data_IF_052496155708
#
_entry.id   IF_052496155708
#
_cell.length_a   1.000
_cell.length_b   1.000
_cell.length_c   1.000
_cell.angle_alpha   90.00
_cell.angle_beta   90.00
_cell.angle_gamma   90.00
#
_symmetry.space_group_name_H-M   'P 1'
#
loop_
_entity.id
_entity.type
_entity.pdbx_description
1 polymer ?
#
# COMPACT_ATOMS: atom_id res chain seq x y z
N UNK A 1 -29.86 5.51 -17.81
CA UNK A 1 -28.93 5.35 -18.13
C UNK A 1 -28.11 4.30 -18.11
N UNK A 2 -27.04 3.79 -19.55
CA UNK A 2 -26.56 2.42 -19.21
C UNK A 2 -25.19 2.32 -18.09
N UNK A 3 -24.87 1.55 -17.44
CA UNK A 3 -23.06 1.83 -16.88
C UNK A 3 -22.19 1.85 -17.94
N UNK A 4 -22.75 1.50 -19.06
CA UNK A 4 -21.77 1.89 -20.20
C UNK A 4 -21.75 3.10 -20.40
N UNK A 5 -22.74 3.95 -20.48
CA UNK A 5 -23.02 5.22 -20.63
C UNK A 5 -21.83 6.03 -19.35
N UNK A 6 -22.26 5.62 -18.29
CA UNK A 6 -21.06 6.15 -17.36
C UNK A 6 -19.74 6.32 -17.52
N UNK A 7 -19.18 4.62 -18.18
CA UNK A 7 -18.02 5.27 -18.22
C UNK A 7 -17.64 5.04 -19.69
N UNK A 8 -17.91 5.38 -20.60
CA UNK A 8 -17.95 6.06 -21.85
C UNK A 8 -17.94 7.86 -21.33
N UNK A 9 -18.98 8.01 -20.46
CA UNK A 9 -18.89 9.68 -19.74
C UNK A 9 -17.32 9.95 -19.49
N UNK A 10 -16.98 8.97 -18.53
CA UNK A 10 -16.03 9.49 -17.38
C UNK A 10 -14.21 8.92 -18.99
N UNK A 11 -14.35 8.34 -19.71
CA UNK A 11 -13.55 8.27 -21.17
C UNK A 11 -12.83 10.09 -21.19
N UNK A 12 -13.50 10.65 -21.32
CA UNK A 12 -13.05 12.14 -22.24
C UNK A 12 -12.42 12.85 -20.86
N UNK A 13 -13.00 12.94 -19.49
CA UNK A 13 -12.25 13.15 -18.77
C UNK A 13 -10.70 12.87 -18.24
N UNK A 14 -10.73 11.70 -18.55
CA UNK A 14 -9.37 10.65 -18.16
C UNK A 14 -8.14 11.03 -19.69
N UNK A 15 -8.69 10.51 -20.33
CA UNK A 15 -8.03 9.76 -21.66
C UNK A 15 -8.36 11.33 -23.16
N UNK A 16 -6.97 11.73 -22.95
CA UNK A 16 -7.30 12.77 -24.72
C UNK A 16 -6.86 11.78 -25.43
N UNK A 17 -7.93 11.77 -26.77
CA UNK A 17 -7.89 10.38 -27.98
C UNK A 17 -7.52 10.87 -29.24
N UNK A 18 -6.47 11.08 -29.80
CA UNK A 18 -5.93 11.44 -31.08
C UNK A 18 -5.91 10.83 -32.31
N UNK A 19 -6.36 10.92 -33.32
CA UNK A 19 -5.75 9.65 -34.43
C UNK A 19 -5.28 10.35 -35.19
N UNK A 20 -3.96 9.30 -35.00
CA UNK A 20 -2.65 10.14 -35.68
C UNK A 20 -2.58 10.02 -37.45
N UNK A 21 -3.46 9.27 -37.51
CA UNK A 21 -3.52 8.18 -38.67
C UNK A 21 -4.71 7.59 -39.01
N UNK A 22 -4.49 6.84 -39.99
CA UNK A 22 -5.81 6.08 -40.70
C UNK A 22 -5.90 4.60 -39.26
N UNK A 23 -6.31 4.77 -38.99
CA UNK A 23 -6.51 3.30 -38.36
C UNK A 23 -5.51 3.06 -36.57
N UNK A 24 -4.69 4.49 -36.59
CA UNK A 24 -3.72 4.65 -35.49
C UNK A 24 -4.55 5.55 -34.41
N UNK A 25 -4.96 5.52 -33.44
CA UNK A 25 -5.16 6.54 -32.06
C UNK A 25 -4.53 6.25 -31.25
N UNK A 26 -4.30 7.13 -30.42
CA UNK A 26 -2.67 8.21 -29.84
C UNK A 26 -4.21 8.13 -28.10
N UNK A 27 -3.33 8.16 -27.12
CA UNK A 27 -4.44 7.63 -26.02
C UNK A 27 -3.31 8.46 -24.98
N UNK A 28 -3.17 9.83 -24.27
CA UNK A 28 -3.25 10.67 -23.47
C UNK A 28 -3.79 10.78 -22.37
N UNK A 29 -3.15 10.83 -20.92
CA UNK A 29 -3.80 11.22 -19.58
C UNK A 29 -4.18 12.79 -20.30
N UNK A 30 -5.79 13.24 -20.13
CA UNK A 30 -5.89 14.70 -19.73
C UNK A 30 -5.00 15.55 -18.45
N UNK A 31 -3.97 16.58 -18.45
CA UNK A 31 -3.73 17.32 -17.99
C UNK A 31 -4.26 17.12 -16.52
N UNK A 32 -5.10 17.62 -16.06
CA UNK A 32 -5.99 16.97 -14.55
C UNK A 32 -5.99 15.72 -14.36
N UNK A 33 -6.06 14.73 -15.07
CA UNK A 33 -5.62 13.21 -15.11
C UNK A 33 -4.31 12.87 -14.73
N UNK A 34 -3.61 13.53 -15.38
CA UNK A 34 -1.51 13.29 -15.23
C UNK A 34 -1.54 14.05 -14.25
N UNK A 35 -2.18 15.43 -13.32
CA UNK A 35 -2.01 15.78 -12.10
C UNK A 35 -2.26 15.72 -11.23
N UNK A 36 -3.52 14.45 -10.82
CA UNK A 36 -3.52 13.65 -10.25
C UNK A 36 -3.03 12.41 -9.98
N UNK A 37 -2.73 11.87 -11.07
CA UNK A 37 -1.64 10.47 -10.97
C UNK A 37 -0.36 10.77 -10.24
N UNK A 38 0.07 12.49 -10.94
CA UNK A 38 1.12 12.66 -10.17
C UNK A 38 1.13 12.88 -8.70
N UNK A 39 0.13 13.72 -8.10
CA UNK A 39 0.00 13.56 -7.04
C UNK A 39 -0.06 12.52 -5.78
N UNK A 40 -1.22 11.44 -6.78
CA UNK A 40 -1.00 9.90 -6.06
C UNK A 40 0.01 9.36 -6.50
N UNK A 41 1.03 9.65 -6.95
CA UNK A 41 2.40 8.72 -6.98
C UNK A 41 2.72 9.80 -5.82
N UNK A 42 2.96 10.22 -5.59
CA UNK A 42 4.02 11.55 -4.67
C UNK A 42 3.73 11.22 -3.00
N UNK A 43 1.82 11.22 -3.03
CA UNK A 43 1.58 10.39 -1.50
C UNK A 43 1.62 9.24 -1.48
N UNK A 44 1.55 8.08 -2.34
CA UNK A 44 1.85 6.65 -2.24
C UNK A 44 3.17 6.74 -1.56
N UNK A 45 3.90 7.51 -2.24
CA UNK A 45 5.69 7.58 -1.74
C UNK A 45 5.69 8.21 -0.18
N UNK A 46 5.11 8.67 0.01
CA UNK A 46 5.23 9.56 1.44
C UNK A 46 4.64 8.57 2.33
N UNK A 47 4.04 8.03 2.12
CA UNK A 47 3.27 7.30 3.22
C UNK A 47 4.10 5.43 3.04
N UNK A 48 4.91 5.63 2.84
CA UNK A 48 5.51 3.96 2.28
C UNK A 48 6.11 3.70 3.76
N UNK A 49 6.63 4.26 4.18
CA UNK A 49 7.20 4.05 5.67
C UNK A 49 6.20 3.79 6.52
N UNK A 50 5.04 4.28 6.76
CA UNK A 50 4.16 4.31 7.51
C UNK A 50 3.19 2.71 7.30
N UNK A 51 3.43 2.32 5.82
CA UNK A 51 2.80 1.29 5.48
C UNK A 51 3.76 -0.02 5.74
N UNK A 52 5.35 0.35 5.51
CA UNK A 52 6.20 -0.39 5.95
C UNK A 52 5.97 -0.54 7.38
N UNK A 53 5.88 -0.20 8.49
CA UNK A 53 5.55 0.26 9.94
C UNK A 53 3.94 -0.71 10.08
N UNK A 54 3.23 -0.72 9.08
CA UNK A 54 2.05 -1.31 9.32
C UNK A 54 2.01 -3.18 9.12
N UNK A 55 2.61 -2.69 8.23
CA UNK A 55 3.03 -4.60 7.78
C UNK A 55 4.29 -5.14 8.75
N UNK A 56 5.34 -4.27 9.23
CA UNK A 56 5.91 -5.24 10.11
C UNK A 56 4.87 -5.24 11.84
N UNK A 57 4.31 -4.60 11.92
CA UNK A 57 3.30 -4.41 13.07
C UNK A 57 1.99 -5.70 12.93
N UNK A 58 1.84 -5.88 11.54
CA UNK A 58 1.35 -6.91 11.04
C UNK A 58 1.72 -8.16 11.62
N UNK A 59 2.38 -8.57 11.07
CA UNK A 59 3.54 -9.72 11.04
C UNK A 59 4.12 -9.96 12.63
N UNK A 60 4.20 -8.96 13.65
CA UNK A 60 4.46 -9.27 14.87
C UNK A 60 3.41 -9.81 15.50
N UNK A 61 1.85 -9.61 15.03
CA UNK A 61 1.13 -10.07 16.02
C UNK A 61 0.84 -11.40 15.08
N UNK A 62 1.20 -11.79 14.22
CA UNK A 62 1.13 -13.60 13.51
C UNK A 62 2.02 -14.03 14.57
N UNK A 63 1.50 -15.50 14.97
CA UNK A 63 1.99 -16.25 15.81
C UNK A 63 3.39 -16.49 15.46
N UNK A 64 3.60 -16.66 14.25
CA UNK A 64 4.81 -17.68 13.69
C UNK A 64 5.56 -16.06 12.82
N UNK A 65 5.76 -14.92 13.06
CA UNK A 65 6.06 -13.70 12.42
C UNK A 65 6.00 -13.78 11.38
N UNK A 66 5.23 -14.29 10.18
CA UNK A 66 4.97 -14.78 8.71
C UNK A 66 3.16 -14.92 8.69
N UNK A 67 2.72 -14.55 7.59
CA UNK A 67 1.39 -14.48 6.79
C UNK A 67 1.73 -15.12 5.88
N UNK A 68 0.93 -15.62 5.12
CA UNK A 68 0.78 -16.13 3.52
C UNK A 68 0.68 -14.93 2.35
N UNK A 69 1.58 -14.45 1.60
CA UNK A 69 1.32 -13.53 0.79
C UNK A 69 0.20 -13.21 -0.08
N UNK A 70 -1.18 -14.57 -0.12
CA UNK A 70 -1.89 -14.78 -0.80
C UNK A 70 -3.26 -13.99 0.36
N UNK A 71 -2.87 -14.09 1.67
CA UNK A 71 -3.57 -13.60 2.69
C UNK A 71 -3.76 -12.27 2.51
N UNK A 72 -2.04 -11.20 2.53
CA UNK A 72 -2.18 -10.51 2.77
C UNK A 72 -2.38 -9.41 1.34
N UNK A 73 -2.37 -10.16 0.64
CA UNK A 73 -3.14 -9.79 -1.04
C UNK A 73 -4.79 -9.27 -0.75
N UNK A 74 -5.55 -10.39 0.13
CA UNK A 74 -6.77 -9.72 0.27
C UNK A 74 -7.25 -8.78 0.89
N UNK A 75 -6.15 -8.54 2.05
CA UNK A 75 -6.18 -7.27 2.94
C UNK A 75 -5.62 -6.03 2.06
N UNK A 76 -5.30 -6.53 0.94
CA UNK A 76 -4.00 -5.26 0.19
C UNK A 76 -4.71 -3.80 0.90
N UNK A 77 -6.25 -3.82 -0.07
CA UNK A 77 -7.12 -2.13 0.05
C UNK A 77 -7.09 -1.91 1.55
N UNK A 78 -7.83 -2.97 2.68
CA UNK A 78 -7.80 -2.44 3.96
C UNK A 78 -6.78 -1.81 4.39
N UNK A 79 -5.34 -2.46 4.55
CA UNK A 79 -4.21 -2.10 4.58
C UNK A 79 -3.74 -0.78 3.96
N UNK A 80 -3.66 -0.17 2.74
CA UNK A 80 -3.37 0.91 1.94
C UNK A 80 -2.37 0.17 1.35
N UNK A 81 -1.96 -0.85 1.03
CA UNK A 81 -0.51 -1.29 0.14
C UNK A 81 -0.75 -1.42 -1.59
N UNK A 82 0.03 -0.88 -1.93
CA UNK A 82 0.09 -0.81 -3.42
C UNK A 82 -0.16 -2.60 -4.16
N UNK A 83 -0.97 -2.49 -5.43
CA UNK A 83 -1.06 -3.44 -5.88
C UNK A 83 0.13 -4.41 -6.11
N UNK A 84 1.29 -3.78 -6.35
CA UNK A 84 2.80 -4.16 -6.19
C UNK A 84 3.38 -4.43 -5.46
N UNK A 85 3.13 -4.56 -4.26
CA UNK A 85 3.41 -4.11 -3.17
C UNK A 85 5.10 -5.57 -2.79
N UNK A 86 4.52 -6.55 -3.07
CA UNK A 86 5.60 -7.79 -3.49
C UNK A 86 6.77 -7.17 -3.69
N UNK A 87 6.72 -6.48 -4.78
CA UNK A 87 7.87 -6.08 -5.32
C UNK A 87 8.30 -5.09 -5.32
N UNK A 88 7.60 -3.86 -4.32
CA UNK A 88 8.37 -2.76 -4.39
C UNK A 88 8.75 -2.80 -2.63
N UNK A 89 7.47 -3.05 -1.92
CA UNK A 89 7.97 -2.93 -0.02
C UNK A 89 8.64 -3.97 0.46
N UNK A 90 8.37 -5.10 0.01
CA UNK A 90 8.94 -6.60 0.29
C UNK A 90 10.44 -6.55 -0.03
N UNK A 91 10.70 -6.20 -1.28
CA UNK A 91 12.04 -5.95 -2.45
C UNK A 91 12.81 -5.01 -1.56
N UNK A 92 12.44 -3.79 -1.22
CA UNK A 92 13.25 -2.59 -1.04
C UNK A 92 13.51 -2.70 0.38
N UNK A 93 12.82 -3.30 1.25
CA UNK A 93 12.65 -3.72 2.83
C UNK A 93 13.37 -5.01 3.00
N UNK A 94 14.40 -5.56 2.31
CA UNK A 94 14.67 -6.86 3.27
C UNK A 94 15.56 -6.71 4.37
N UNK A 95 15.91 -5.84 5.32
CA UNK A 95 15.71 -5.62 6.28
C UNK A 95 14.96 -6.09 7.40
N UNK A 96 13.49 -5.84 7.12
CA UNK A 96 12.41 -6.38 7.79
C UNK A 96 11.16 -7.30 7.31
N UNK A 97 11.47 -7.70 5.87
CA UNK A 97 10.69 -8.51 5.13
C UNK A 97 11.25 -9.72 4.20
N UNK A 98 11.41 -10.94 4.55
CA UNK A 98 11.75 -12.44 3.42
C UNK A 98 10.82 -12.89 3.51
N UNK A 99 10.95 -13.22 2.04
CA UNK A 99 9.30 -14.09 1.37
C UNK A 99 10.37 -15.66 1.31
N UNK A 100 9.45 -16.57 2.11
CA UNK A 100 9.68 -18.01 2.23
C UNK A 100 9.21 -18.93 1.58
N UNK A 101 9.02 -19.75 1.01
CA UNK A 101 8.27 -20.74 0.94
C UNK A 101 7.84 -21.77 2.25
N UNK A 102 6.20 -21.70 2.16
CA UNK A 102 5.94 -22.96 3.14
C UNK A 102 5.04 -24.44 2.23
N UNK A 103 4.57 -24.94 3.07
CA UNK A 103 4.03 -26.27 2.49
C UNK A 103 2.38 -25.19 2.18
N UNK A 104 2.18 -24.48 2.36
CA UNK A 104 1.03 -23.35 2.07
C UNK A 104 1.24 -22.84 0.51
N UNK A 105 2.30 -22.69 0.08
CA UNK A 105 3.07 -21.44 -0.50
C UNK A 105 3.06 -20.48 0.20
N UNK A 106 3.64 -19.13 -0.37
CA UNK A 106 4.63 -18.26 -0.21
C UNK A 106 4.47 -17.29 1.28
N UNK A 107 5.26 -17.20 1.63
CA UNK A 107 4.62 -16.28 3.41
C UNK A 107 5.89 -15.07 3.11
N UNK A 108 5.67 -14.26 3.95
CA UNK A 108 5.87 -13.25 4.18
C UNK A 108 6.44 -13.07 5.46
N UNK A 109 7.36 -13.13 6.04
CA UNK A 109 8.21 -13.42 7.27
C UNK A 109 8.53 -12.18 7.57
N UNK A 110 8.41 -11.92 8.76
CA UNK A 110 9.16 -10.69 9.58
C UNK A 110 10.91 -10.94 9.98
N UNK A 111 11.73 -10.63 9.60
CA UNK A 111 13.58 -10.91 9.76
C UNK A 111 14.00 -10.28 11.43
N UNK A 112 13.06 -9.14 11.60
CA UNK A 112 13.36 -8.45 12.73
C UNK A 112 12.15 -7.46 13.40
N UNK A 113 12.05 -8.51 14.56
CA UNK A 113 11.48 -7.63 16.02
C UNK A 113 12.01 -6.45 16.04
N UNK A 114 11.01 -5.55 16.77
CA UNK A 114 11.16 -4.00 16.62
C UNK A 114 10.76 -4.12 18.07
N UNK A 115 10.96 -3.82 19.21
CA UNK A 115 10.33 -3.10 20.33
C UNK A 115 9.47 -1.99 20.64
N UNK A 116 9.80 -1.00 20.11
CA UNK A 116 9.41 0.27 19.68
C UNK A 116 8.40 0.23 18.87
N UNK A 117 8.29 -0.95 18.18
CA UNK A 117 6.64 -0.87 17.52
C UNK A 117 5.74 -2.32 18.40
N UNK A 118 6.61 -2.24 19.44
CA UNK A 118 5.44 -3.12 20.27
C UNK A 118 4.44 -3.30 21.61
N UNK A 119 4.17 -1.49 21.52
CA UNK A 119 3.79 -0.73 22.25
C UNK A 119 2.18 -0.60 21.62
N UNK A 120 1.29 -0.80 22.89
CA UNK A 120 0.05 -0.57 22.19
C UNK A 120 -0.57 1.22 22.37
N UNK A 121 -1.31 1.66 21.65
CA UNK A 121 -2.11 2.82 21.76
C UNK A 121 -2.47 3.19 23.48
N UNK A 122 -2.92 2.30 24.18
CA UNK A 122 -3.59 2.69 25.29
C UNK A 122 -2.19 2.95 26.02
N UNK A 123 -1.11 2.22 26.24
CA UNK A 123 -0.02 2.09 26.57
C UNK A 123 0.81 3.43 26.61
N UNK A 124 0.74 4.03 25.29
CA UNK A 124 1.44 5.10 24.79
C UNK A 124 0.71 6.48 25.48
N UNK A 125 -0.65 6.01 25.69
CA UNK A 125 -1.81 7.38 25.97
C UNK A 125 -1.37 7.55 27.74
N UNK A 126 -1.23 6.16 28.33
CA UNK A 126 -1.07 6.35 29.52
C UNK A 126 0.37 6.30 30.26
N UNK A 127 1.09 6.50 29.44
CA UNK A 127 2.70 7.00 29.53
C UNK A 127 2.28 9.07 29.45
N UNK A 128 1.44 9.10 28.21
CA UNK A 128 1.52 10.74 28.22
C UNK A 128 0.38 11.26 29.42
N UNK A 129 -0.66 10.54 29.80
CA UNK A 129 -1.14 11.29 30.83
C UNK A 129 -0.39 11.42 32.35
N UNK A 130 0.32 10.20 32.37
CA UNK A 130 1.50 10.27 33.80
C UNK A 130 2.83 11.64 33.55
N UNK A 131 2.87 11.77 32.30
CA UNK A 131 4.20 12.66 32.07
C UNK A 131 3.72 14.27 32.16
N UNK A 132 2.12 14.41 32.11
CA UNK A 132 1.52 15.42 31.81
C UNK A 132 1.51 15.91 33.46
N UNK A 133 1.51 14.89 34.42
CA UNK A 133 0.68 14.67 35.98
C UNK A 133 1.82 15.08 37.02
N UNK A 134 3.38 14.89 36.34
CA UNK A 134 4.22 15.68 36.74
C UNK A 134 5.21 17.10 36.07
N UNK A 135 4.57 17.74 35.47
CA UNK A 135 4.70 19.03 34.95
C UNK A 135 3.47 19.88 35.79
#
# INVERSE_FOLDING_TARGET
>A
MSQLDRIMSLRELVFDIKEERVFSLKFKLTPEAERLYLEEMRIRNEMEDLLVVKLRKLLMMSLEKQILLEKIVHLRTDLGLPLEFRNTICHRYPQYFRVVPTERGLALELTHWDTELAVSAAQLTEEENRAREVE
#
